data_IF_150683053071
#
_entry.id   IF_150683053071
#
_cell.length_a   1.000
_cell.length_b   1.000
_cell.length_c   1.000
_cell.angle_alpha   90.00
_cell.angle_beta   90.00
_cell.angle_gamma   90.00
#
_symmetry.space_group_name_H-M   'P 1'
#
loop_
_entity.id
_entity.type
_entity.pdbx_description
1 polymer ?
#
# COMPACT_ATOMS: atom_id res chain seq x y z
N UNK A 1 -13.51 -9.00 -12.88
CA UNK A 1 -11.85 -9.04 -12.98
C UNK A 1 -11.66 -7.26 -13.11
N UNK A 2 -11.23 -6.95 -12.00
CA UNK A 2 -10.92 -5.22 -12.76
C UNK A 2 -8.99 -5.43 -13.02
N UNK A 3 -9.41 -4.77 -14.11
CA UNK A 3 -8.14 -4.25 -14.78
C UNK A 3 -6.52 -4.07 -14.32
N UNK A 4 -6.50 -3.41 -12.85
CA UNK A 4 -5.33 -3.35 -12.11
C UNK A 4 -5.29 -4.54 -11.43
N UNK A 5 -5.71 -5.26 -11.51
CA UNK A 5 -5.63 -7.18 -10.37
C UNK A 5 -5.02 -7.66 -11.70
N UNK A 6 -4.86 -7.39 -12.66
CA UNK A 6 -4.66 -8.20 -14.16
C UNK A 6 -3.10 -7.30 -14.50
N UNK A 7 -2.88 -6.30 -14.58
CA UNK A 7 -1.52 -5.42 -14.61
C UNK A 7 -1.07 -5.89 -13.52
N UNK A 8 -1.39 -5.57 -12.59
CA UNK A 8 -0.37 -6.17 -11.19
C UNK A 8 0.07 -8.00 -11.44
N UNK A 9 -0.69 -8.78 -11.48
CA UNK A 9 -0.51 -10.19 -12.09
C UNK A 9 0.97 -10.10 -13.04
N UNK A 10 0.41 -9.48 -14.73
CA UNK A 10 1.27 -8.68 -15.20
C UNK A 10 2.70 -8.76 -14.63
N UNK A 11 2.90 -7.55 -14.24
CA UNK A 11 4.08 -6.89 -13.47
C UNK A 11 4.56 -7.82 -12.66
N UNK A 12 4.39 -8.70 -11.99
CA UNK A 12 4.62 -9.72 -11.28
C UNK A 12 5.08 -11.18 -11.86
N UNK A 13 4.32 -11.38 -12.72
CA UNK A 13 4.75 -12.42 -13.43
C UNK A 13 6.08 -12.01 -14.48
N UNK A 14 6.89 -10.83 -14.63
CA UNK A 14 7.78 -10.23 -15.18
C UNK A 14 9.27 -10.97 -14.71
N UNK A 15 10.25 -11.56 -15.67
CA UNK A 15 11.53 -11.88 -15.04
C UNK A 15 12.36 -11.07 -13.78
N UNK A 16 12.69 -11.64 -12.82
CA UNK A 16 13.16 -10.86 -11.72
C UNK A 16 14.58 -10.74 -12.56
N UNK A 17 14.58 -9.35 -12.19
CA UNK A 17 15.88 -8.34 -12.55
C UNK A 17 15.62 -7.28 -14.00
N UNK A 18 14.13 -7.50 -14.96
CA UNK A 18 14.07 -6.50 -15.63
C UNK A 18 12.97 -5.19 -15.62
N UNK A 19 13.98 -4.43 -15.48
CA UNK A 19 13.80 -2.64 -14.93
C UNK A 19 12.53 -2.25 -15.89
N UNK A 20 11.70 -1.93 -15.21
CA UNK A 20 9.98 -1.55 -16.01
C UNK A 20 10.10 0.40 -15.37
N UNK A 21 9.46 0.83 -16.14
CA UNK A 21 8.71 2.25 -15.41
C UNK A 21 7.15 2.66 -15.50
N UNK A 22 6.70 2.90 -14.53
CA UNK A 22 5.15 2.81 -14.26
C UNK A 22 4.45 3.44 -15.41
N UNK A 23 5.08 4.41 -15.56
CA UNK A 23 4.56 5.45 -16.43
C UNK A 23 4.03 5.02 -18.18
N UNK A 24 5.19 3.42 -18.41
CA UNK A 24 4.87 3.03 -19.63
C UNK A 24 3.12 1.90 -19.52
N UNK A 25 3.32 1.45 -18.17
CA UNK A 25 1.79 1.02 -17.38
C UNK A 25 1.13 1.82 -18.09
N UNK A 26 1.19 3.02 -17.51
CA UNK A 26 -0.30 4.04 -17.44
C UNK A 26 -0.10 4.44 -19.01
N UNK A 27 1.10 4.60 -19.46
CA UNK A 27 0.36 4.77 -21.18
C UNK A 27 -0.58 3.46 -21.81
N UNK A 28 0.10 2.54 -21.80
CA UNK A 28 -0.77 1.07 -21.54
C UNK A 28 -1.95 0.90 -21.15
N UNK A 29 -2.39 1.03 -20.46
CA UNK A 29 -3.13 0.70 -19.59
C UNK A 29 -4.54 2.00 -19.23
N UNK A 30 -3.84 2.76 -19.33
CA UNK A 30 -4.79 3.81 -19.01
C UNK A 30 -5.08 4.30 -17.39
N UNK A 31 -3.80 3.78 -16.48
CA UNK A 31 -4.19 3.34 -15.15
C UNK A 31 -2.93 4.41 -14.89
N UNK A 32 -3.06 5.35 -13.85
CA UNK A 32 -2.23 6.03 -13.15
C UNK A 32 -1.14 5.21 -12.70
N UNK A 33 0.08 5.73 -12.35
CA UNK A 33 1.10 4.90 -12.19
C UNK A 33 1.30 5.23 -10.54
N UNK A 34 0.94 6.06 -10.01
CA UNK A 34 0.51 5.79 -8.58
C UNK A 34 -0.02 4.89 -8.13
N UNK A 35 -1.39 5.01 -8.42
CA UNK A 35 -2.13 3.56 -8.10
C UNK A 35 -1.39 2.04 -8.22
N UNK A 36 -0.80 2.53 -9.68
CA UNK A 36 -0.32 1.06 -9.60
C UNK A 36 0.97 0.67 -9.06
N UNK A 37 1.55 1.72 -8.50
CA UNK A 37 3.18 1.67 -8.01
C UNK A 37 2.65 0.91 -5.93
N UNK A 38 1.21 1.62 -5.71
CA UNK A 38 0.82 1.38 -4.59
C UNK A 38 0.29 -0.08 -4.38
N UNK A 39 -0.43 -0.60 -5.45
CA UNK A 39 -1.06 -1.75 -5.14
C UNK A 39 -0.08 -3.19 -5.15
N UNK A 40 0.90 -2.58 -6.28
CA UNK A 40 2.03 -3.23 -6.76
C UNK A 40 3.04 -3.57 -5.52
N UNK A 41 3.55 -2.59 -4.78
CA UNK A 41 4.09 -2.49 -3.52
C UNK A 41 3.35 -3.28 -2.30
N UNK A 42 1.96 -3.45 -2.63
CA UNK A 42 1.04 -3.91 -1.23
C UNK A 42 0.96 -2.45 -0.44
N UNK A 43 0.93 -1.46 -0.47
CA UNK A 43 0.72 -0.42 0.06
C UNK A 43 -0.64 -0.58 0.42
N UNK A 44 -1.38 -1.47 0.17
CA UNK A 44 -2.60 -1.51 0.52
C UNK A 44 -2.29 -1.55 2.13
N UNK A 45 -1.36 -1.19 3.18
CA UNK A 45 -1.30 -1.10 4.14
C UNK A 45 -3.38 -0.91 4.86
N UNK A 46 -3.98 -1.79 5.33
CA UNK A 46 -5.29 -1.36 5.93
C UNK A 46 -4.70 -0.12 6.78
N UNK A 47 -5.22 1.16 6.84
CA UNK A 47 -4.66 2.18 7.54
C UNK A 47 -5.18 1.61 8.79
N UNK A 48 -4.13 0.51 9.95
CA UNK A 48 -3.77 0.79 10.85
C UNK A 48 -4.02 2.04 11.29
N UNK A 49 -5.53 2.70 12.07
CA UNK A 49 -5.18 3.80 12.54
C UNK A 49 -3.97 3.63 14.00
N UNK A 50 -3.19 4.48 13.77
CA UNK A 50 -2.59 4.72 14.96
C UNK A 50 -3.40 4.19 15.96
N UNK A 51 -3.05 3.15 16.81
CA UNK A 51 -3.40 2.49 17.78
C UNK A 51 -3.46 3.84 18.63
N UNK A 52 -4.86 4.66 19.01
CA UNK A 52 -4.88 5.86 19.98
C UNK A 52 -4.85 4.69 21.04
N UNK A 53 -3.53 4.52 21.79
CA UNK A 53 -3.66 3.83 23.00
C UNK A 53 -4.61 4.75 24.40
N UNK A 54 -5.41 4.82 24.84
CA UNK A 54 -5.78 5.60 25.20
C UNK A 54 -4.62 6.18 26.69
N UNK A 55 -4.44 6.74 26.53
CA UNK A 55 -3.40 7.56 27.45
C UNK A 55 -3.72 7.22 28.88
N UNK A 56 -2.38 6.39 29.42
CA UNK A 56 -3.19 5.80 30.74
C UNK A 56 -2.84 7.28 31.87
N UNK A 57 -4.46 7.64 31.89
CA UNK A 57 -4.44 9.00 32.98
C UNK A 57 -3.87 7.87 34.18
N UNK A 58 -2.99 9.21 34.57
CA UNK A 58 -2.10 8.62 35.73
C UNK A 58 -3.63 8.62 36.78
N UNK A 59 -3.99 7.61 37.82
CA UNK A 59 -4.63 7.19 38.71
C UNK A 59 -2.75 7.65 39.46
N UNK A 60 -2.76 9.05 40.04
CA UNK A 60 -2.01 9.51 41.15
C UNK A 60 -3.59 9.46 41.78
N UNK A 61 -3.21 9.08 43.20
CA UNK A 61 -3.75 9.15 44.16
C UNK A 61 -3.46 8.33 45.61
N UNK A 62 -3.62 8.42 46.84
CA UNK A 62 -2.68 8.18 47.84
C UNK A 62 -2.89 7.61 48.60
N UNK A 63 -1.53 6.87 49.37
CA UNK A 63 -1.49 6.12 50.74
C UNK A 63 -2.51 6.57 51.50
N UNK A 64 -2.93 5.36 52.03
CA UNK A 64 -3.70 5.10 53.59
C UNK A 64 -3.00 3.77 54.16
#
# INVERSE_FOLDING_TARGET
MSLILEVIAELKSREPGESFFYSQVEKKYGIDSCTLARRHQGRTQPNKLPHFSPHPQHKTEPLQ
#
